data_IF_924754376754
#
_entry.id   IF_924754376754
#
_cell.length_a   1.000
_cell.length_b   1.000
_cell.length_c   1.000
_cell.angle_alpha   90.00
_cell.angle_beta   90.00
_cell.angle_gamma   90.00
#
_symmetry.space_group_name_H-M   'P 1'
#
loop_
_entity.id
_entity.type
_entity.pdbx_description
1 polymer ?
#
# COMPACT_ATOMS: atom_id res chain seq x y z
N UNK A 1 9.13 -1.45 15.16
CA UNK A 1 10.43 -0.49 15.29
C UNK A 1 10.21 0.43 16.08
N UNK A 2 11.30 1.25 16.85
CA UNK A 2 11.29 2.68 16.99
C UNK A 2 11.23 3.36 16.26
N UNK A 3 10.08 4.38 16.23
CA UNK A 3 10.67 5.66 14.82
C UNK A 3 12.09 6.23 15.09
N UNK A 4 12.31 6.94 14.03
CA UNK A 4 13.75 7.34 13.87
C UNK A 4 13.88 8.99 14.63
N UNK A 5 14.98 8.98 15.68
CA UNK A 5 14.40 10.49 16.52
C UNK A 5 15.16 11.41 15.65
N UNK A 6 15.78 11.42 14.55
CA UNK A 6 16.37 12.84 13.94
C UNK A 6 17.81 13.05 14.22
N UNK A 7 18.21 12.34 14.54
CA UNK A 7 19.77 12.46 15.11
C UNK A 7 20.81 13.31 14.17
N UNK A 8 20.47 13.12 12.91
CA UNK A 8 21.27 13.74 12.08
C UNK A 8 20.75 14.99 11.31
N UNK A 9 19.59 15.55 11.81
CA UNK A 9 19.29 16.63 11.21
C UNK A 9 19.58 17.82 11.55
N UNK A 10 20.66 18.18 12.44
CA UNK A 10 21.07 19.05 13.03
C UNK A 10 23.59 19.14 12.42
N UNK A 11 23.31 18.02 11.09
CA UNK A 11 24.25 17.37 11.21
C UNK A 11 24.94 16.74 11.99
N UNK A 12 26.03 16.13 10.91
CA UNK A 12 26.71 14.73 11.70
C UNK A 12 27.79 14.87 12.50
N UNK A 13 28.14 15.93 12.96
CA UNK A 13 29.00 16.24 14.00
C UNK A 13 30.98 15.50 13.57
N UNK A 14 30.57 15.59 12.13
CA UNK A 14 32.41 15.40 11.45
C UNK A 14 32.07 13.78 11.56
N UNK A 15 31.07 13.10 11.59
CA UNK A 15 30.75 11.38 11.12
C UNK A 15 30.44 11.63 9.48
N UNK A 16 30.80 10.54 8.78
CA UNK A 16 30.85 10.22 7.40
C UNK A 16 29.23 9.77 7.02
N UNK A 17 28.94 10.57 6.38
CA UNK A 17 27.26 10.29 6.07
C UNK A 17 27.08 8.97 5.02
N UNK A 18 26.17 8.10 5.71
CA UNK A 18 26.21 6.77 5.55
C UNK A 18 25.12 6.62 4.70
N UNK A 19 23.68 7.06 5.11
CA UNK A 19 22.25 6.83 4.18
C UNK A 19 21.76 8.28 4.31
N UNK A 20 21.06 8.35 3.31
CA UNK A 20 19.55 9.39 2.93
C UNK A 20 18.36 9.13 3.86
N UNK A 21 17.80 9.81 4.49
CA UNK A 21 16.63 10.00 5.28
C UNK A 21 15.79 10.88 4.52
N UNK A 22 14.35 10.88 4.15
CA UNK A 22 13.38 11.95 3.98
C UNK A 22 13.19 12.47 5.25
N UNK A 23 12.79 13.42 5.64
CA UNK A 23 12.56 14.98 7.12
C UNK A 23 11.07 14.58 6.73
N UNK A 24 10.00 13.44 7.68
CA UNK A 24 8.88 13.05 7.86
C UNK A 24 8.31 14.44 7.94
N UNK A 25 8.41 15.15 9.36
CA UNK A 25 8.09 16.05 10.20
C UNK A 25 7.77 17.59 9.60
N UNK A 26 8.94 17.52 8.14
CA UNK A 26 8.87 18.88 7.59
C UNK A 26 8.17 18.55 6.28
N UNK A 27 7.99 17.74 5.94
CA UNK A 27 7.00 17.37 4.77
C UNK A 27 5.85 17.08 4.95
N UNK A 28 5.38 16.41 6.48
CA UNK A 28 4.13 16.49 6.82
C UNK A 28 3.00 17.67 7.30
N UNK A 29 3.99 18.54 8.09
CA UNK A 29 3.60 19.46 8.41
C UNK A 29 3.00 20.56 7.10
N UNK A 30 3.59 20.33 5.93
CA UNK A 30 3.76 21.78 4.77
C UNK A 30 2.26 20.52 3.94
N UNK A 31 2.09 19.35 4.15
CA UNK A 31 1.09 18.90 3.47
C UNK A 31 -0.43 19.25 2.91
N UNK A 32 -0.61 19.98 2.25
CA UNK A 32 -2.17 20.51 2.12
C UNK A 32 -3.19 19.00 2.60
N UNK A 33 -4.49 19.77 3.31
CA UNK A 33 -5.29 19.25 3.66
C UNK A 33 -6.16 18.32 2.33
N UNK A 34 -6.26 19.25 1.22
CA UNK A 34 -6.43 18.74 -0.07
C UNK A 34 -5.65 17.61 -0.88
N UNK A 35 -4.53 16.72 -0.43
CA UNK A 35 -4.19 15.59 -1.11
C UNK A 35 -4.57 14.71 -0.90
N UNK A 36 -5.37 14.29 0.76
CA UNK A 36 -7.13 13.84 0.69
C UNK A 36 -7.58 13.69 -0.09
N UNK A 37 -7.88 14.74 -0.94
CA UNK A 37 -8.86 14.74 -1.60
C UNK A 37 -8.95 14.48 -3.18
N UNK A 38 -8.09 13.79 -3.39
CA UNK A 38 -8.51 13.32 -4.82
C UNK A 38 -9.59 11.83 -4.98
N UNK A 39 -10.08 12.08 -3.85
CA UNK A 39 -11.18 11.35 -3.53
C UNK A 39 -12.04 12.48 -3.07
N UNK A 40 -12.24 13.54 -4.04
CA UNK A 40 -13.58 14.40 -3.96
C UNK A 40 -14.90 14.16 -3.16
N UNK A 41 -14.98 13.32 -3.89
CA UNK A 41 -16.70 12.28 -3.10
C UNK A 41 -16.61 11.66 -1.74
N UNK A 42 -15.08 11.19 -1.36
CA UNK A 42 -14.90 10.69 0.17
C UNK A 42 -14.44 11.54 0.75
N UNK A 43 -14.58 12.98 0.78
CA UNK A 43 -14.31 14.14 1.11
C UNK A 43 -15.15 14.10 2.79
N UNK A 44 -16.05 13.71 2.20
CA UNK A 44 -17.54 13.48 3.38
C UNK A 44 -17.12 12.81 4.59
N UNK A 45 -17.04 11.52 4.03
CA UNK A 45 -16.33 10.04 4.72
C UNK A 45 -14.80 10.58 5.76
N UNK A 46 -14.03 11.39 4.88
CA UNK A 46 -12.48 11.55 5.66
C UNK A 46 -12.72 12.83 6.60
N UNK A 47 -13.51 13.89 6.36
CA UNK A 47 -13.95 14.92 7.49
C UNK A 47 -14.23 14.66 8.77
N UNK A 48 -14.72 13.53 8.57
CA UNK A 48 -15.32 13.30 9.97
C UNK A 48 -14.62 12.00 10.71
N UNK A 49 -13.64 11.64 9.79
CA UNK A 49 -12.33 10.51 10.76
C UNK A 49 -11.52 11.35 10.78
N UNK A 50 -10.58 12.38 10.32
CA UNK A 50 -9.43 12.80 10.48
C UNK A 50 -9.85 13.65 11.70
N UNK A 51 -9.19 13.80 12.84
CA UNK A 51 -8.59 14.63 14.06
C UNK A 51 -7.37 14.32 13.99
N UNK A 52 -6.41 15.62 13.94
CA UNK A 52 -5.36 15.56 13.79
C UNK A 52 -3.98 15.59 12.76
N UNK A 53 -3.13 15.99 13.11
CA UNK A 53 -1.88 16.27 11.70
C UNK A 53 -1.57 14.89 11.54
N UNK A 54 -1.41 14.53 10.62
CA UNK A 54 -0.71 13.41 9.37
C UNK A 54 -1.28 13.19 7.94
N UNK A 55 -0.89 11.52 7.67
CA UNK A 55 -1.18 11.69 6.03
C UNK A 55 -2.66 10.89 6.36
N UNK A 56 -3.65 11.14 5.70
CA UNK A 56 -4.91 10.38 5.54
C UNK A 56 -5.09 9.99 4.08
N UNK A 57 -5.72 8.95 3.75
CA UNK A 57 -5.68 8.46 2.83
C UNK A 57 -7.44 7.10 2.64
N UNK A 58 -7.83 7.05 1.48
CA UNK A 58 -8.78 5.93 1.51
C UNK A 58 -8.36 4.77 0.45
N UNK A 59 -8.23 4.32 1.67
CA UNK A 59 -8.27 2.42 0.89
C UNK A 59 -9.65 1.64 0.24
N UNK A 60 -9.48 1.35 -0.85
CA UNK A 60 -10.92 0.51 -1.60
C UNK A 60 -11.07 -0.53 -0.72
N UNK A 61 -10.49 -1.44 0.25
CA UNK A 61 -10.78 -2.04 1.00
C UNK A 61 -10.97 -1.77 2.47
N UNK A 62 -10.17 -0.92 2.78
CA UNK A 62 -10.07 -0.90 4.51
C UNK A 62 -10.76 0.26 4.75
N UNK A 63 -11.32 1.27 3.61
CA UNK A 63 -11.92 2.70 3.89
C UNK A 63 -11.22 3.17 4.74
N UNK A 64 -11.44 4.63 5.43
CA UNK A 64 -10.15 5.70 5.31
C UNK A 64 -9.25 5.28 6.71
N UNK A 65 -8.08 5.66 6.19
CA UNK A 65 -6.87 5.60 7.06
C UNK A 65 -6.14 6.81 7.57
N UNK A 66 -5.53 6.76 8.82
CA UNK A 66 -4.96 7.67 8.70
C UNK A 66 -3.25 7.56 9.55
N UNK A 67 -1.94 7.88 9.41
CA UNK A 67 -1.54 8.05 10.28
C UNK A 67 0.21 9.39 10.22
N UNK A 68 0.20 9.26 11.40
CA UNK A 68 1.50 10.45 12.13
C UNK A 68 2.47 9.48 11.49
N UNK A 69 2.80 9.93 10.48
CA UNK A 69 4.82 9.52 9.65
C UNK A 69 5.32 10.09 10.98
N UNK A 70 5.46 11.18 10.97
CA UNK A 70 5.98 11.97 11.66
C UNK A 70 6.67 11.58 13.25
N UNK A 71 5.32 11.34 13.66
CA UNK A 71 5.10 10.62 15.41
C UNK A 71 5.90 8.67 15.29
N UNK A 72 4.80 8.12 14.13
CA UNK A 72 5.05 6.80 14.43
C UNK A 72 5.86 6.28 13.32
N UNK A 73 6.43 6.56 12.76
CA UNK A 73 7.61 6.30 11.93
C UNK A 73 8.94 7.21 12.04
N UNK A 74 9.15 8.18 12.10
CA UNK A 74 10.36 9.37 11.55
C UNK A 74 10.86 9.58 10.81
N UNK A 75 11.69 9.26 10.52
CA UNK A 75 12.51 9.76 9.39
C UNK A 75 13.28 8.60 8.49
N UNK A 76 12.53 8.44 7.41
CA UNK A 76 12.37 7.44 6.94
C UNK A 76 13.52 6.47 5.86
N UNK A 77 14.46 5.96 5.43
CA UNK A 77 15.58 6.00 4.52
C UNK A 77 15.28 5.80 3.12
N UNK A 78 15.73 7.15 2.09
CA UNK A 78 15.60 7.08 0.47
C UNK A 78 16.41 6.41 0.35
N UNK A 79 18.16 6.59 0.29
CA UNK A 79 19.24 5.93 0.06
C UNK A 79 19.98 4.98 1.56
N UNK A 80 20.47 3.68 1.01
CA UNK A 80 20.93 3.08 1.79
C UNK A 80 22.74 2.91 2.12
N UNK A 81 23.25 2.67 3.36
CA UNK A 81 24.68 3.21 3.59
C UNK A 81 25.44 2.15 2.49
N UNK A 82 24.83 1.32 1.61
CA UNK A 82 25.41 0.25 0.40
C UNK A 82 25.33 1.15 -0.95
N UNK A 83 24.57 2.35 -0.52
CA UNK A 83 24.53 3.18 -1.74
C UNK A 83 23.25 2.78 -2.90
N UNK A 84 22.16 1.90 -2.39
CA UNK A 84 21.16 1.37 -3.24
C UNK A 84 19.97 2.25 -2.61
N UNK A 85 19.02 2.46 -3.38
CA UNK A 85 17.70 3.62 -3.27
C UNK A 85 16.91 2.30 -2.45
N UNK A 86 16.36 2.58 -1.35
CA UNK A 86 15.53 2.44 -0.96
C UNK A 86 14.18 2.01 -1.19
N UNK A 87 13.26 1.18 -1.17
CA UNK A 87 12.27 0.31 -1.26
C UNK A 87 10.95 1.42 -1.41
N UNK A 88 11.12 2.73 -0.52
CA UNK A 88 9.94 3.49 -0.45
C UNK A 88 9.78 4.88 -1.68
N UNK A 89 11.75 5.29 -2.31
CA UNK A 89 11.62 6.35 -3.06
C UNK A 89 11.70 5.03 -4.45
N UNK A 90 12.37 4.21 -4.92
CA UNK A 90 11.83 3.67 -5.88
C UNK A 90 10.99 2.83 -5.74
N UNK A 91 10.18 2.58 -5.14
CA UNK A 91 8.31 2.14 -5.58
C UNK A 91 7.67 3.45 -6.17
N UNK A 92 8.16 4.53 -5.77
CA UNK A 92 7.28 5.93 -6.03
C UNK A 92 7.43 6.17 -7.04
N UNK A 93 8.71 6.44 -7.39
CA UNK A 93 9.49 6.93 -8.78
C UNK A 93 9.17 5.97 -10.11
N UNK A 94 9.50 4.68 -9.76
CA UNK A 94 9.11 3.87 -10.55
C UNK A 94 7.46 3.71 -11.09
N UNK A 95 6.67 3.70 -10.04
CA UNK A 95 5.15 3.76 -10.06
C UNK A 95 4.95 4.88 -11.39
N UNK A 96 5.25 6.35 -10.78
CA UNK A 96 4.72 7.26 -11.24
C UNK A 96 5.64 7.54 -13.25
N UNK A 97 6.57 7.35 -12.92
CA UNK A 97 7.20 6.51 -14.67
C UNK A 97 6.34 5.73 -15.15
N UNK A 98 5.61 4.87 -14.66
CA UNK A 98 5.15 3.65 -15.42
C UNK A 98 3.60 4.24 -15.64
N UNK A 99 3.31 5.64 -14.88
CA UNK A 99 1.93 6.02 -14.99
C UNK A 99 1.01 4.89 -14.31
N UNK A 100 0.87 4.60 -12.92
CA UNK A 100 0.58 3.47 -12.62
C UNK A 100 -0.73 4.72 -11.51
N UNK A 101 -2.07 4.33 -11.85
CA UNK A 101 -3.05 4.52 -11.22
C UNK A 101 -3.45 4.32 -10.64
N UNK A 102 -3.54 2.67 -10.09
CA UNK A 102 -3.99 2.31 -9.22
C UNK A 102 -2.93 0.73 -8.74
N UNK A 103 -2.73 1.25 -7.22
CA UNK A 103 -1.65 0.33 -6.44
C UNK A 103 -2.74 -1.14 -5.96
N UNK A 104 -2.57 -2.21 -6.08
CA UNK A 104 -3.42 -3.17 -5.52
C UNK A 104 -2.20 -4.50 -4.95
N UNK A 105 -2.42 -4.42 -3.42
CA UNK A 105 -0.99 -5.29 -2.77
C UNK A 105 -1.43 -6.04 -1.71
N UNK A 106 -0.75 -6.60 -0.95
CA UNK A 106 -1.31 -7.26 0.36
C UNK A 106 -1.47 -6.50 1.58
N UNK A 107 -1.85 -6.65 2.58
CA UNK A 107 -2.66 -5.50 3.90
C UNK A 107 -1.04 -5.09 4.29
N UNK A 108 -0.24 -6.49 4.61
CA UNK A 108 0.84 -6.14 5.49
C UNK A 108 2.10 -4.95 4.74
N UNK A 109 1.56 -4.53 3.54
CA UNK A 109 2.21 -2.88 3.12
C UNK A 109 1.50 -2.02 3.00
N UNK A 110 0.12 -2.20 3.83
CA UNK A 110 -0.84 -0.62 3.48
C UNK A 110 0.10 0.31 4.57
N UNK A 111 1.04 -0.14 6.01
CA UNK A 111 1.49 0.63 6.57
C UNK A 111 2.88 1.64 5.67
N UNK A 112 2.91 1.19 4.72
CA UNK A 112 3.88 1.87 3.55
C UNK A 112 2.89 2.72 3.11
N UNK A 113 1.87 2.72 2.58
CA UNK A 113 0.89 4.26 2.00
C UNK A 113 1.33 5.25 2.53
N UNK A 114 1.13 5.54 3.64
CA UNK A 114 1.50 7.03 4.08
C UNK A 114 2.79 7.66 3.71
N UNK A 115 3.55 6.92 4.21
CA UNK A 115 5.08 7.13 3.34
C UNK A 115 5.34 7.79 2.24
N UNK A 116 4.54 6.43 1.50
CA UNK A 116 4.74 6.68 -0.18
C UNK A 116 4.12 8.23 -0.55
N UNK A 117 2.80 7.95 -0.34
CA UNK A 117 2.31 9.64 -0.25
C UNK A 117 2.91 10.65 0.45
N UNK A 118 3.26 11.00 0.97
CA UNK A 118 4.70 12.35 1.61
C UNK A 118 5.53 12.48 0.67
N UNK A 119 6.03 10.77 -0.16
CA UNK A 119 7.07 11.27 -1.42
C UNK A 119 6.50 11.67 -2.18
N UNK A 120 5.57 11.17 -2.99
CA UNK A 120 4.43 11.35 -3.82
C UNK A 120 4.25 13.46 -3.88
N UNK A 121 3.45 13.38 -2.44
CA UNK A 121 3.83 15.20 -2.22
C UNK A 121 4.61 15.58 -2.68
N UNK A 122 5.97 15.46 -1.93
CA UNK A 122 7.27 16.28 -1.79
C UNK A 122 7.45 16.18 -3.49
N UNK A 123 8.07 15.04 -4.34
CA UNK A 123 7.73 15.28 -5.52
C UNK A 123 7.03 15.62 -6.31
N UNK A 124 5.98 16.19 -5.97
CA UNK A 124 4.96 16.90 -6.87
C UNK A 124 4.02 15.61 -7.80
N UNK A 125 4.28 14.58 -7.72
CA UNK A 125 3.53 12.94 -8.20
C UNK A 125 2.29 13.12 -7.89
N UNK A 126 1.45 12.29 -9.09
CA UNK A 126 0.06 12.00 -8.41
C UNK A 126 0.28 10.88 -7.51
N UNK A 127 -0.71 11.37 -6.43
CA UNK A 127 -0.90 9.80 -5.62
C UNK A 127 -1.86 8.92 -6.10
N UNK A 128 -1.48 7.54 -6.39
CA UNK A 128 -2.59 6.47 -6.94
C UNK A 128 -3.55 6.03 -5.77
N UNK A 129 -4.47 5.75 -6.24
CA UNK A 129 -5.51 4.52 -5.39
C UNK A 129 -5.01 3.50 -4.95
N UNK A 130 -5.17 3.50 -3.99
CA UNK A 130 -4.69 1.89 -3.58
C UNK A 130 -6.09 1.09 -3.20
N UNK A 131 -5.57 -0.28 -2.75
CA UNK A 131 -6.35 -1.31 -2.12
C UNK A 131 -5.24 -2.57 -1.57
N UNK A 132 -5.82 -2.47 -0.09
CA UNK A 132 -4.75 -3.34 0.25
C UNK A 132 -5.88 -5.23 0.37
N UNK A 133 -5.36 -6.40 -0.48
CA UNK A 133 -6.42 -7.48 -0.68
C UNK A 133 -5.44 -7.76 0.79
N UNK A 134 -6.63 -8.87 2.16
CA UNK A 134 -6.57 -9.52 2.66
C UNK A 134 -5.15 -10.78 2.82
N UNK A 135 -4.31 -11.60 3.58
CA UNK A 135 -3.56 -11.82 3.75
C UNK A 135 -3.87 -13.72 3.57
N UNK A 136 -3.05 -14.22 2.87
CA UNK A 136 -3.57 -15.13 2.98
C UNK A 136 -2.74 -16.14 4.46
N UNK A 137 -3.41 -16.67 5.39
CA UNK A 137 -2.77 -16.70 6.88
C UNK A 137 -2.68 -18.84 6.69
N UNK A 138 -1.70 -18.56 7.94
CA UNK A 138 -1.49 -20.44 8.20
C UNK A 138 -2.72 -20.79 9.27
N UNK A 139 -2.86 -21.73 9.44
CA UNK A 139 -3.47 -22.65 10.57
C UNK A 139 -3.12 -21.69 12.21
N UNK A 140 -1.65 -21.19 12.49
CA UNK A 140 -1.34 -20.52 13.11
C UNK A 140 -1.81 -18.79 13.53
N UNK A 141 -2.62 -18.70 12.64
CA UNK A 141 -2.55 -16.80 11.98
C UNK A 141 -1.99 -16.08 11.65
N UNK A 142 -0.60 -16.72 11.35
CA UNK A 142 0.58 -15.67 10.65
C UNK A 142 0.37 -16.01 9.11
N UNK A 143 1.17 -14.72 8.51
CA UNK A 143 1.13 -14.68 7.18
C UNK A 143 1.77 -16.46 6.40
N UNK A 144 1.50 -16.79 5.67
CA UNK A 144 2.24 -17.67 4.61
C UNK A 144 3.36 -17.40 4.29
N UNK A 145 4.61 -17.47 4.26
CA UNK A 145 5.48 -17.37 3.96
C UNK A 145 6.64 -18.13 3.38
N UNK A 146 7.54 -18.09 2.90
CA UNK A 146 9.05 -18.82 2.43
C UNK A 146 9.42 -19.17 3.59
N UNK A 147 9.33 -18.12 4.61
CA UNK A 147 9.81 -18.38 5.82
C UNK A 147 9.42 -19.12 6.71
N UNK A 148 8.41 -19.46 7.20
CA UNK A 148 7.21 -20.08 7.75
C UNK A 148 6.57 -21.29 6.46
N UNK A 149 7.72 -21.67 5.79
CA UNK A 149 7.28 -22.97 5.24
C UNK A 149 6.23 -23.17 4.44
N UNK A 150 5.86 -22.32 3.62
CA UNK A 150 4.90 -21.95 2.52
C UNK A 150 5.07 -23.09 1.61
N UNK A 151 4.29 -23.92 0.82
CA UNK A 151 4.16 -24.88 -0.39
C UNK A 151 3.96 -24.10 -1.04
N UNK A 152 5.26 -24.54 -2.10
CA UNK A 152 5.13 -24.05 -3.27
C UNK A 152 3.89 -23.80 -3.95
N UNK A 153 3.46 -23.08 -4.54
CA UNK A 153 1.84 -23.03 -5.72
C UNK A 153 1.79 -24.32 -6.59
N UNK A 154 0.58 -25.06 -6.66
CA UNK A 154 0.34 -26.03 -7.48
C UNK A 154 0.27 -25.79 -8.71
N UNK A 155 0.92 -25.52 -9.62
CA UNK A 155 1.01 -25.26 -11.14
C UNK A 155 0.07 -26.41 -11.81
N UNK A 156 -0.28 -27.50 -11.07
CA UNK A 156 -0.61 -28.73 -12.34
C UNK A 156 -1.64 -28.59 -11.82
N UNK A 157 -2.25 -27.78 -10.82
CA UNK A 157 -3.72 -27.60 -10.26
C UNK A 157 -4.57 -26.20 -10.66
N UNK A 158 -4.10 -25.51 -11.44
CA UNK A 158 -4.31 -23.93 -11.34
C UNK A 158 -5.75 -23.56 -10.97
N UNK A 159 -6.96 -24.25 -11.64
CA UNK A 159 -8.10 -23.42 -11.31
C UNK A 159 -8.07 -23.87 -9.71
N UNK A 160 -7.66 -25.00 -9.18
CA UNK A 160 -7.70 -25.23 -7.56
C UNK A 160 -6.69 -24.18 -6.93
N UNK A 161 -5.50 -23.86 -7.26
CA UNK A 161 -5.13 -22.73 -6.63
C UNK A 161 -5.75 -21.22 -7.26
N UNK A 162 -5.98 -20.95 -7.99
CA UNK A 162 -6.96 -19.55 -7.93
C UNK A 162 -8.13 -19.84 -7.39
N UNK A 163 -9.22 -20.61 -7.10
CA UNK A 163 -9.99 -20.85 -6.68
C UNK A 163 -9.99 -20.75 -4.92
N UNK A 164 -9.02 -21.03 -4.19
CA UNK A 164 -8.13 -20.73 -3.21
C UNK A 164 -7.82 -19.11 -2.96
N UNK A 165 -7.17 -18.48 -3.56
CA UNK A 165 -6.94 -17.45 -3.37
C UNK A 165 -8.26 -16.70 -3.73
N UNK A 166 -9.43 -16.55 -4.61
CA UNK A 166 -10.24 -16.28 -4.61
C UNK A 166 -11.10 -16.31 -3.50
N UNK A 167 -11.31 -17.57 -3.21
CA UNK A 167 -12.09 -17.56 -1.75
C UNK A 167 -11.08 -16.68 -0.72
N UNK A 168 -10.16 -16.34 -0.69
CA UNK A 168 -9.35 -14.97 0.76
C UNK A 168 -9.74 -14.08 0.35
N UNK A 169 -10.03 -13.79 -1.19
CA UNK A 169 -10.36 -12.24 -1.76
C UNK A 169 -12.50 -12.26 -1.29
N UNK A 170 -12.69 -13.25 -0.81
CA UNK A 170 -14.14 -13.03 -0.77
C UNK A 170 -14.95 -13.06 -2.23
N UNK A 171 -14.59 -14.12 -3.36
CA UNK A 171 -15.00 -13.79 -4.03
C UNK A 171 -15.54 -15.42 -4.23
N UNK A 172 -16.62 -15.66 -4.91
CA UNK A 172 -17.73 -16.81 -5.21
C UNK A 172 -16.46 -18.23 -5.80
N UNK A 173 -17.12 -19.01 -5.17
CA UNK A 173 -16.56 -20.58 -5.34
C UNK A 173 -17.37 -20.40 -7.18
N UNK A 174 -16.60 -21.31 -8.01
CA UNK A 174 -16.57 -21.59 -9.28
C UNK A 174 -17.56 -22.43 -9.66
N UNK A 175 -18.95 -22.50 -10.35
CA UNK A 175 -19.33 -23.34 -10.89
C UNK A 175 -19.13 -24.93 -10.40
N UNK A 176 -20.02 -25.29 -9.62
CA UNK A 176 -19.57 -27.33 -10.16
C UNK A 176 -19.36 -27.68 -11.40
N UNK A 177 -18.46 -28.57 -11.63
CA UNK A 177 -17.96 -29.20 -13.04
C UNK A 177 -17.40 -27.96 -13.73
N UNK A 178 -16.53 -26.56 -13.23
CA UNK A 178 -16.08 -26.08 -13.77
C UNK A 178 -14.71 -26.24 -14.11
N UNK A 179 -14.09 -26.33 -15.68
CA UNK A 179 -12.71 -26.87 -15.67
C UNK A 179 -12.08 -26.01 -16.71
N UNK A 180 -12.32 -24.93 -16.82
CA UNK A 180 -11.56 -23.90 -17.49
C UNK A 180 -11.51 -22.76 -16.50
N UNK A 181 -9.78 -22.14 -16.55
CA UNK A 181 -9.55 -21.36 -16.10
C UNK A 181 -10.01 -19.95 -16.38
N UNK A 182 -10.17 -19.79 -17.71
CA UNK A 182 -11.09 -18.81 -18.16
C UNK A 182 -12.10 -18.25 -18.00
N UNK A 183 -13.13 -19.15 -17.56
CA UNK A 183 -14.14 -19.14 -17.38
C UNK A 183 -14.68 -18.95 -15.80
N UNK A 184 -13.76 -19.16 -14.95
CA UNK A 184 -13.49 -18.60 -13.30
C UNK A 184 -13.32 -17.32 -13.32
N UNK A 185 -11.80 -16.89 -14.15
CA UNK A 185 -11.54 -15.70 -14.02
C UNK A 185 -12.26 -14.51 -14.49
N UNK A 186 -12.88 -14.61 -15.28
CA UNK A 186 -14.57 -13.82 -16.27
C UNK A 186 -15.56 -14.08 -14.75
N UNK A 187 -15.55 -15.13 -14.32
CA UNK A 187 -16.15 -14.70 -13.37
C UNK A 187 -15.99 -13.76 -11.77
N UNK A 188 -14.54 -14.31 -11.13
CA UNK A 188 -14.10 -13.55 -10.97
C UNK A 188 -13.37 -12.24 -10.92
N UNK A 189 -13.48 -11.51 -12.17
CA UNK A 189 -13.37 -10.07 -12.59
C UNK A 189 -14.45 -9.55 -12.49
N UNK A 190 -15.84 -10.07 -12.82
CA UNK A 190 -17.03 -9.49 -12.37
C UNK A 190 -17.54 -8.92 -11.40
N UNK A 191 -17.06 -10.20 -10.23
CA UNK A 191 -17.32 -10.11 -8.72
C UNK A 191 -16.55 -9.57 -8.12
N UNK A 192 -14.73 -9.03 -8.70
CA UNK A 192 -14.27 -8.12 -8.07
C UNK A 192 -14.83 -6.71 -8.51
N UNK A 193 -15.19 -6.34 -9.33
CA UNK A 193 -15.61 -5.32 -9.73
C UNK A 193 -16.86 -4.85 -8.89
N UNK A 194 -17.41 -5.58 -8.84
CA UNK A 194 -18.57 -5.06 -8.08
C UNK A 194 -18.33 -5.36 -6.16
N UNK A 195 -17.30 -5.73 -5.62
CA UNK A 195 -16.79 -6.09 -4.28
C UNK A 195 -16.44 -4.54 -4.15
N UNK A 196 -15.28 -4.69 -4.69
CA UNK A 196 -13.97 -3.65 -5.11
C UNK A 196 -13.97 -2.33 -5.86
N UNK A 197 -15.38 -1.55 -5.60
CA UNK A 197 -15.70 -0.64 -6.65
C UNK A 197 -14.70 0.19 -6.74
N UNK A 198 -14.48 1.62 -7.71
CA UNK A 198 -13.42 2.45 -7.77
C UNK A 198 -14.15 3.46 -7.00
N UNK A 199 -13.39 4.50 -6.37
CA UNK A 199 -14.23 5.30 -4.85
C UNK A 199 -14.51 6.80 -5.97
N UNK A 200 -13.99 6.63 -7.04
CA UNK A 200 -13.85 7.85 -8.36
C UNK A 200 -14.77 7.00 -9.62
N UNK A 201 -15.80 7.73 -10.13
CA UNK A 201 -16.54 7.38 -11.18
C UNK A 201 -15.27 7.57 -12.66
N UNK A 202 -15.47 6.65 -13.41
CA UNK A 202 -14.51 7.05 -14.75
C UNK A 202 -15.10 8.51 -14.83
N UNK A 203 -13.71 9.09 -15.81
CA UNK A 203 -13.94 10.32 -16.15
C UNK A 203 -14.59 10.08 -17.52
#
# INVERSE_FOLDING_TARGET
ERPYPGTCRNGLNGRTPRAWRFHAEKYQSKMPLSLASQAQEATHLIADCITGSGVAWVDRRLGPQQQDVARQVGDFVLRRADGLWAYQLAVVVDDADHGVTHIVRGEDLADNTPRQILLQSALGLAAPQYLHTPLVCGADGEKLSKQHGAPPIDDGRPLQALAAAAQVLGLPAPPAGSTRVADALALWVRAWARTYKPTIAPL
#
